data_IF_241070180952
#
_entry.id   IF_241070180952
#
_cell.length_a   1.000
_cell.length_b   1.000
_cell.length_c   1.000
_cell.angle_alpha   90.00
_cell.angle_beta   90.00
_cell.angle_gamma   90.00
#
_symmetry.space_group_name_H-M   'P 1'
#
loop_
_entity.id
_entity.type
_entity.pdbx_description
1 polymer ?
#
# COMPACT_ATOMS: atom_id res chain seq x y z
N UNK A 1 17.02 10.14 -15.61
CA UNK A 1 17.24 9.01 -14.93
C UNK A 1 18.75 8.21 -15.10
N UNK A 2 18.73 7.39 -14.61
CA UNK A 2 19.64 6.26 -15.09
C UNK A 2 19.21 4.99 -16.42
N UNK A 3 19.27 4.71 -17.27
CA UNK A 3 19.05 3.66 -18.13
C UNK A 3 18.81 2.77 -17.31
N UNK A 4 19.49 2.02 -16.12
CA UNK A 4 19.24 0.89 -15.97
C UNK A 4 19.95 1.14 -14.48
N UNK A 5 19.33 -0.14 -13.49
CA UNK A 5 19.91 0.32 -11.84
C UNK A 5 20.23 -1.14 -11.68
N UNK A 6 20.67 -2.03 -10.49
CA UNK A 6 21.33 -2.87 -10.15
C UNK A 6 21.04 -3.23 -8.95
N UNK A 7 20.26 -4.23 -8.29
CA UNK A 7 20.60 -4.64 -6.83
C UNK A 7 21.30 -4.05 -5.50
N UNK A 8 21.38 -3.49 -4.67
CA UNK A 8 22.30 -2.21 -4.41
C UNK A 8 22.76 -1.12 -4.45
N UNK A 9 22.16 -0.65 -5.63
CA UNK A 9 22.61 0.74 -6.21
C UNK A 9 21.47 2.04 -5.36
N UNK A 10 22.40 2.99 -5.25
CA UNK A 10 21.13 4.09 -4.50
C UNK A 10 20.70 5.23 -5.12
N UNK A 11 19.67 5.11 -5.32
CA UNK A 11 18.99 5.95 -6.48
C UNK A 11 17.52 6.74 -5.70
N UNK A 12 17.81 7.66 -6.80
CA UNK A 12 16.53 9.04 -6.53
C UNK A 12 15.50 8.23 -7.34
N UNK A 13 14.54 8.44 -6.56
CA UNK A 13 13.17 7.67 -6.75
C UNK A 13 12.11 8.65 -6.85
N UNK A 14 11.57 9.16 -8.17
CA UNK A 14 10.29 9.65 -8.25
C UNK A 14 9.02 8.84 -7.98
N UNK A 15 7.81 9.74 -6.58
CA UNK A 15 7.21 9.31 -6.00
C UNK A 15 5.77 9.70 -7.56
N UNK A 16 4.42 8.64 -7.48
CA UNK A 16 4.00 9.02 -8.69
C UNK A 16 2.67 9.29 -7.26
N UNK A 17 2.67 8.34 -6.29
CA UNK A 17 1.88 8.65 -4.96
C UNK A 17 2.53 8.79 -3.94
N UNK A 18 1.93 9.71 -2.80
CA UNK A 18 2.31 9.17 -1.59
C UNK A 18 1.20 9.48 -0.70
N UNK A 19 0.98 8.48 0.20
CA UNK A 19 -0.03 7.83 1.04
C UNK A 19 -0.16 8.04 1.81
N UNK A 20 -0.85 8.65 3.06
CA UNK A 20 -0.68 8.88 4.57
C UNK A 20 -2.20 9.06 5.56
N UNK A 21 -2.14 8.51 6.50
CA UNK A 21 -3.51 8.14 7.26
C UNK A 21 -3.05 8.85 8.58
N UNK A 22 -4.34 8.73 9.20
CA UNK A 22 -4.30 9.28 10.64
C UNK A 22 -3.51 9.10 11.75
N UNK A 23 -2.53 8.23 11.49
CA UNK A 23 -1.57 7.99 12.42
C UNK A 23 -0.55 8.41 12.66
N UNK A 24 -0.21 8.37 11.26
CA UNK A 24 0.96 8.87 10.19
C UNK A 24 1.68 10.24 10.31
N UNK A 25 0.25 10.61 9.21
CA UNK A 25 -0.03 12.07 8.44
C UNK A 25 0.15 13.46 9.52
N UNK A 26 -0.68 13.36 11.03
CA UNK A 26 0.33 14.45 11.63
C UNK A 26 1.85 14.67 12.04
N UNK A 27 2.51 13.22 11.83
CA UNK A 27 3.79 13.26 11.89
C UNK A 27 4.57 13.83 11.05
N UNK A 28 4.23 13.16 9.64
CA UNK A 28 4.59 13.07 8.40
C UNK A 28 4.22 15.06 8.20
N UNK A 29 3.15 16.00 8.63
CA UNK A 29 2.89 17.12 8.29
C UNK A 29 3.64 18.56 9.18
N UNK A 30 3.91 17.24 10.11
CA UNK A 30 4.97 18.30 11.22
C UNK A 30 6.43 17.91 10.87
N UNK A 31 7.09 16.89 9.75
CA UNK A 31 7.95 16.92 9.94
C UNK A 31 8.24 18.26 8.29
N UNK A 32 7.43 18.00 7.76
CA UNK A 32 6.99 18.65 6.37
C UNK A 32 7.23 20.04 6.17
N UNK A 33 5.72 21.06 7.63
CA UNK A 33 6.06 22.15 8.11
C UNK A 33 7.61 22.68 8.66
N UNK A 34 8.32 21.48 9.32
CA UNK A 34 9.79 22.39 10.10
C UNK A 34 10.46 22.28 8.86
N UNK A 35 10.71 21.56 7.96
CA UNK A 35 12.06 21.29 6.90
C UNK A 35 11.51 22.82 5.70
N UNK A 36 10.42 22.76 5.06
CA UNK A 36 9.88 23.42 4.00
C UNK A 36 9.60 24.00 4.19
N UNK A 37 9.39 24.81 5.51
CA UNK A 37 8.76 25.73 6.35
C UNK A 37 6.51 26.01 6.24
N UNK A 38 6.33 27.32 6.86
CA UNK A 38 4.79 26.37 7.24
C UNK A 38 3.85 27.10 5.87
N UNK A 39 4.32 28.08 5.48
CA UNK A 39 3.82 28.16 4.24
C UNK A 39 3.83 27.58 2.70
N UNK A 40 5.41 26.86 3.30
CA UNK A 40 5.32 25.37 1.71
C UNK A 40 4.08 24.86 1.46
N UNK A 41 4.60 24.43 0.10
CA UNK A 41 2.89 23.75 -0.37
C UNK A 41 3.55 22.50 -0.72
N UNK A 42 2.80 21.75 -0.91
CA UNK A 42 3.61 20.26 -1.67
C UNK A 42 3.89 19.96 -2.82
N UNK A 43 5.05 19.28 -3.43
CA UNK A 43 5.24 19.47 -4.15
C UNK A 43 4.67 18.73 -5.59
N UNK A 44 3.10 18.20 -5.07
CA UNK A 44 2.31 17.67 -6.38
C UNK A 44 0.79 17.57 -5.40
N UNK A 45 0.00 18.14 -5.27
CA UNK A 45 -1.41 17.93 -4.73
C UNK A 45 -2.15 16.92 -5.17
N UNK A 46 -2.14 16.52 -7.31
CA UNK A 46 -2.40 15.63 -7.33
C UNK A 46 -1.83 13.88 -7.12
N UNK A 47 -1.01 14.25 -6.56
CA UNK A 47 -0.03 12.89 -6.04
C UNK A 47 -0.33 12.81 -4.42
N UNK A 48 -1.15 13.59 -3.52
CA UNK A 48 -0.72 13.22 -2.39
C UNK A 48 -2.59 12.94 -1.86
N UNK A 49 -2.40 11.47 -1.75
CA UNK A 49 -3.94 11.14 -1.02
C UNK A 49 -3.83 10.76 0.59
N UNK A 50 -4.71 10.85 1.10
CA UNK A 50 -5.20 11.12 2.68
C UNK A 50 -6.37 10.38 3.10
N UNK A 51 -6.11 9.37 3.71
CA UNK A 51 -6.76 8.36 3.91
C UNK A 51 -7.41 8.03 5.61
N UNK A 52 -7.57 8.83 6.34
CA UNK A 52 -7.71 8.44 7.60
C UNK A 52 -8.96 7.05 7.87
N UNK A 53 -8.18 5.88 8.92
CA UNK A 53 -8.94 4.28 8.68
C UNK A 53 -8.31 4.26 10.14
N UNK A 54 -7.48 4.42 10.32
CA UNK A 54 -6.71 3.57 11.59
C UNK A 54 -8.09 3.94 13.33
N UNK A 55 -8.00 5.37 13.37
CA UNK A 55 -8.46 5.99 14.77
C UNK A 55 -10.00 6.05 14.23
N UNK A 56 -10.85 5.83 13.31
CA UNK A 56 -12.22 6.25 12.99
C UNK A 56 -13.25 5.66 14.24
N UNK A 57 -12.98 4.48 14.62
CA UNK A 57 -13.75 3.89 15.61
C UNK A 57 -13.51 4.43 17.20
N UNK A 58 -12.74 5.14 17.57
CA UNK A 58 -12.65 5.87 18.63
C UNK A 58 -13.20 7.03 19.43
N UNK A 59 -13.92 7.40 20.63
CA UNK A 59 -14.10 8.55 20.89
C UNK A 59 -12.88 9.47 21.57
N UNK A 60 -11.70 8.48 21.77
CA UNK A 60 -10.44 9.20 22.36
C UNK A 60 -10.30 10.76 21.62
N UNK A 61 -10.07 11.86 22.19
CA UNK A 61 -9.94 13.30 22.07
C UNK A 61 -8.69 13.56 21.16
N UNK A 62 -7.49 12.51 21.19
CA UNK A 62 -6.39 12.55 20.85
C UNK A 62 -6.44 12.41 19.89
N UNK A 63 -7.04 10.75 19.47
CA UNK A 63 -7.00 10.22 18.30
C UNK A 63 -7.72 11.20 17.09
N UNK A 64 -9.00 11.66 17.76
CA UNK A 64 -9.92 12.69 16.42
C UNK A 64 -8.92 13.59 16.47
N UNK A 65 -8.10 14.37 17.15
CA UNK A 65 -7.11 15.41 16.60
C UNK A 65 -6.84 15.28 15.19
N UNK A 66 -5.86 14.27 15.65
CA UNK A 66 -5.17 13.65 14.36
C UNK A 66 -5.96 13.61 13.34
N UNK A 67 -7.10 13.41 12.84
CA UNK A 67 -7.74 13.62 11.58
C UNK A 67 -8.20 15.34 11.63
N UNK A 68 -8.10 15.77 12.60
CA UNK A 68 -8.49 17.56 12.46
C UNK A 68 -7.29 17.85 11.63
N UNK A 69 -6.20 17.59 12.01
CA UNK A 69 -5.10 18.26 11.53
C UNK A 69 -4.75 17.83 9.90
N UNK A 70 -5.04 16.69 9.81
CA UNK A 70 -5.52 15.98 8.14
C UNK A 70 -6.22 16.99 7.33
N UNK A 71 -7.28 17.40 8.42
CA UNK A 71 -8.53 17.87 7.73
C UNK A 71 -8.08 19.72 7.03
N UNK A 72 -7.78 20.32 8.40
CA UNK A 72 -6.44 21.63 8.32
C UNK A 72 -5.54 21.44 6.97
N UNK A 73 -4.93 20.73 7.36
CA UNK A 73 -3.89 20.62 6.23
C UNK A 73 -4.20 20.35 4.57
N UNK A 74 -5.50 19.35 4.25
CA UNK A 74 -5.63 19.36 3.36
C UNK A 74 -6.42 20.93 2.62
N UNK A 75 -7.28 21.22 3.39
CA UNK A 75 -7.92 22.62 3.22
C UNK A 75 -6.81 23.54 2.84
N UNK A 76 -5.90 23.45 4.14
CA UNK A 76 -4.67 24.70 3.30
C UNK A 76 -3.81 24.31 2.16
N UNK A 77 -3.83 22.95 1.83
CA UNK A 77 -2.52 22.64 0.75
C UNK A 77 -3.87 22.51 -0.29
N UNK A 78 -5.17 22.44 -0.41
CA UNK A 78 -6.24 22.45 -1.24
C UNK A 78 -6.07 21.00 -2.10
N UNK A 79 -6.03 20.09 -1.32
CA UNK A 79 -5.70 18.40 -1.74
C UNK A 79 -7.07 18.16 -2.60
N UNK A 80 -6.72 17.46 -3.51
CA UNK A 80 -8.07 16.63 -3.81
C UNK A 80 -8.61 15.53 -3.34
N UNK A 81 -7.88 14.80 -2.91
CA UNK A 81 -7.81 13.56 -2.38
C UNK A 81 -7.84 13.10 -0.70
N UNK A 82 -8.84 13.61 -0.60
CA UNK A 82 -9.02 13.29 1.17
C UNK A 82 -10.42 12.23 1.34
N UNK A 83 -10.27 11.43 1.70
CA UNK A 83 -11.62 10.52 1.77
C UNK A 83 -11.73 10.54 3.29
N UNK A 84 -12.32 11.58 3.45
CA UNK A 84 -12.67 11.86 5.13
C UNK A 84 -13.85 10.50 5.77
N UNK A 85 -13.27 10.23 6.97
CA UNK A 85 -14.25 9.67 7.72
C UNK A 85 -15.89 10.05 7.63
N UNK A 86 -16.14 11.51 7.64
CA UNK A 86 -17.34 12.40 7.96
C UNK A 86 -17.67 13.36 7.13
N UNK A 87 -18.56 13.64 6.47
CA UNK A 87 -19.24 14.53 5.43
C UNK A 87 -18.97 16.03 5.99
N UNK A 88 -19.71 15.96 7.45
CA UNK A 88 -19.35 17.02 8.11
C UNK A 88 -18.04 17.33 9.18
N UNK A 89 -17.12 18.31 8.98
CA UNK A 89 -15.85 18.16 9.65
C UNK A 89 -16.63 18.58 11.56
N UNK A 90 -17.64 19.37 11.53
CA UNK A 90 -18.23 19.33 12.66
C UNK A 90 -18.84 18.32 13.28
N UNK A 91 -19.04 17.23 12.59
CA UNK A 91 -20.05 15.84 12.92
C UNK A 91 -19.73 15.29 14.10
N UNK A 92 -20.33 15.70 15.11
CA UNK A 92 -20.53 15.38 16.57
C UNK A 92 -20.55 13.74 16.75
N UNK A 93 -20.13 13.14 17.13
CA UNK A 93 -20.12 11.65 17.79
C UNK A 93 -21.50 11.59 18.45
N UNK A 94 -22.61 11.01 17.97
CA UNK A 94 -23.97 10.66 18.10
C UNK A 94 -24.44 9.58 19.20
N UNK A 95 -24.74 9.20 20.43
CA UNK A 95 -25.16 8.15 21.28
C UNK A 95 -25.98 7.61 20.91
N UNK A 96 -25.98 6.74 20.18
CA UNK A 96 -26.85 5.42 20.05
C UNK A 96 -27.07 4.84 21.08
N UNK A 97 -28.44 5.38 22.27
CA UNK A 97 -28.96 4.33 22.91
C UNK A 97 -29.61 3.23 22.89
N UNK A 98 -30.13 2.89 22.44
CA UNK A 98 -31.04 1.37 21.55
C UNK A 98 -29.64 0.68 21.06
N UNK A 99 -27.77 0.91 21.20
CA UNK A 99 -27.04 -0.17 21.36
C UNK A 99 -26.02 0.07 22.11
N UNK A 100 -25.91 1.43 23.09
CA UNK A 100 -24.82 1.51 24.22
C UNK A 100 -23.62 2.03 23.62
N UNK A 101 -23.54 2.36 22.33
CA UNK A 101 -22.39 2.63 21.26
C UNK A 101 -22.35 4.05 21.14
N UNK A 102 -21.28 4.62 20.93
CA UNK A 102 -21.30 5.95 20.61
C UNK A 102 -20.75 5.40 18.92
N UNK A 103 -21.84 6.07 18.20
CA UNK A 103 -21.50 6.38 16.93
C UNK A 103 -20.96 6.80 15.91
N UNK A 104 -20.35 7.66 14.68
CA UNK A 104 -19.87 8.23 14.41
C UNK A 104 -20.84 8.05 13.06
N UNK A 105 -21.47 9.04 12.45
CA UNK A 105 -22.08 9.50 11.12
C UNK A 105 -20.75 9.41 10.16
N UNK A 106 -20.89 7.99 9.36
CA UNK A 106 -19.90 8.13 8.29
C UNK A 106 -20.75 9.09 6.96
N UNK A 107 -18.87 10.18 6.46
CA UNK A 107 -19.71 10.39 4.96
C UNK A 107 -19.49 9.48 4.31
N UNK A 108 -20.18 10.49 2.74
CA UNK A 108 -20.23 9.77 1.56
C UNK A 108 -18.44 8.89 1.10
N UNK A 109 -17.86 10.00 1.66
CA UNK A 109 -16.27 9.65 0.91
C UNK A 109 -15.58 8.54 1.79
N UNK A 110 -16.57 8.34 3.26
CA UNK A 110 -15.31 7.39 3.35
C UNK A 110 -15.04 6.36 2.63
N UNK A 111 -14.15 5.31 2.39
CA UNK A 111 -13.62 4.56 1.41
C UNK A 111 -13.27 3.33 2.18
N UNK A 112 -12.82 2.77 3.91
CA UNK A 112 -12.48 1.77 4.19
C UNK A 112 -11.00 2.00 4.47
N UNK A 113 -10.55 0.70 5.09
CA UNK A 113 -8.50 0.36 5.45
C UNK A 113 -8.03 1.28 4.08
N UNK A 114 -7.51 2.37 3.85
CA UNK A 114 -6.15 2.82 3.35
C UNK A 114 -5.91 1.78 2.21
N UNK A 115 -5.08 0.73 2.40
CA UNK A 115 -4.45 -0.38 1.54
C UNK A 115 -5.89 -0.78 0.62
N UNK A 116 -7.08 -0.93 0.63
CA UNK A 116 -8.19 -1.29 0.06
C UNK A 116 -9.05 -0.05 -0.82
N UNK A 117 -9.09 1.26 -0.21
CA UNK A 117 -9.26 2.05 -0.71
C UNK A 117 -8.42 3.51 -1.96
N UNK A 118 -6.94 2.91 -1.29
CA UNK A 118 -6.54 3.14 -3.02
C UNK A 118 -6.93 2.57 -3.82
N UNK A 119 -6.82 1.19 -3.99
CA UNK A 119 -7.13 0.71 -5.62
C UNK A 119 -8.62 0.90 -6.02
N UNK A 120 -9.13 0.84 -4.81
CA UNK A 120 -10.87 0.92 -4.94
C UNK A 120 -11.22 2.28 -5.92
N UNK A 121 -10.26 3.65 -5.43
CA UNK A 121 -10.30 4.69 -5.75
C UNK A 121 -9.40 5.18 -6.94
N UNK A 122 -8.73 4.14 -7.34
CA UNK A 122 -8.02 4.21 -9.02
C UNK A 122 -6.55 5.10 -8.29
N UNK A 123 -6.00 4.72 -7.27
CA UNK A 123 -4.79 5.65 -7.15
C UNK A 123 -3.20 4.62 -7.30
N UNK A 124 -3.73 3.10 -7.48
CA UNK A 124 -2.81 2.02 -7.77
C UNK A 124 -2.84 1.57 -9.28
N UNK A 125 -1.81 1.88 -9.91
CA UNK A 125 -1.84 1.78 -11.33
C UNK A 125 0.25 0.98 -11.84
N UNK A 126 0.02 0.05 -12.42
CA UNK A 126 1.20 -0.62 -13.46
C UNK A 126 2.27 0.32 -13.13
N UNK A 127 3.50 0.39 -12.95
CA UNK A 127 4.81 1.32 -13.51
C UNK A 127 5.01 2.38 -13.00
N UNK A 128 3.82 2.74 -11.82
CA UNK A 128 4.09 3.59 -10.85
C UNK A 128 4.56 3.54 -9.78
N UNK A 129 4.92 4.65 -8.73
CA UNK A 129 5.63 4.13 -7.39
C UNK A 129 4.85 5.03 -6.64
N UNK A 130 4.52 4.18 -5.23
CA UNK A 130 3.81 4.63 -4.48
C UNK A 130 4.68 4.18 -3.00
N UNK A 131 4.80 5.73 -2.15
CA UNK A 131 5.03 5.53 -0.83
C UNK A 131 4.11 6.07 -0.31
N UNK A 132 3.84 4.81 1.16
CA UNK A 132 2.79 5.13 1.87
C UNK A 132 3.75 5.20 3.70
N UNK A 133 2.84 5.82 4.20
CA UNK A 133 3.31 6.16 5.84
C UNK A 133 2.72 5.03 6.61
N UNK A 134 1.95 3.94 5.56
CA UNK A 134 2.10 2.34 6.40
C UNK A 134 3.24 1.09 6.26
N UNK A 135 2.92 0.12 6.80
CA UNK A 135 3.89 -0.75 6.70
C UNK A 135 3.45 -1.74 5.61
N UNK A 136 2.02 -1.88 5.47
CA UNK A 136 1.30 -2.67 4.18
C UNK A 136 1.47 -1.89 3.03
N UNK A 137 1.78 -0.74 2.98
CA UNK A 137 1.63 0.05 1.36
C UNK A 137 2.36 -1.10 0.41
N UNK A 138 3.11 -2.10 0.50
CA UNK A 138 3.13 -3.00 -0.08
C UNK A 138 2.36 -3.95 -1.01
N UNK A 139 1.14 -3.83 -0.40
CA UNK A 139 -0.01 -4.59 -1.17
C UNK A 139 -0.18 -3.93 -2.37
N UNK A 140 0.49 -2.51 -3.07
CA UNK A 140 -0.42 -2.34 -4.22
C UNK A 140 0.63 -2.76 -5.31
N UNK A 141 1.52 -3.72 -4.83
CA UNK A 141 2.41 -4.48 -5.73
C UNK A 141 1.61 -5.88 -6.39
N UNK A 142 0.16 -6.20 -5.83
CA UNK A 142 -0.45 -6.83 -6.72
C UNK A 142 -0.76 -5.89 -8.14
N UNK A 143 -0.39 -4.64 -7.97
CA UNK A 143 -1.01 -4.07 -9.58
C UNK A 143 0.32 -3.69 -10.21
N UNK A 144 1.29 -4.39 -10.09
CA UNK A 144 2.67 -4.09 -10.73
C UNK A 144 3.28 -2.62 -10.54
N UNK A 145 2.87 -2.46 -9.22
CA UNK A 145 3.24 -1.02 -8.72
C UNK A 145 4.18 -1.25 -7.80
N UNK A 146 5.28 -0.48 -8.21
CA UNK A 146 6.74 -0.51 -6.82
C UNK A 146 5.83 0.02 -5.78
N UNK A 147 5.59 -0.10 -4.58
CA UNK A 147 4.94 0.24 -3.22
C UNK A 147 5.44 0.03 -2.16
N UNK A 148 6.22 0.72 -1.11
CA UNK A 148 6.58 0.48 0.20
C UNK A 148 6.06 1.31 1.11
N UNK A 149 6.44 0.76 2.36
CA UNK A 149 6.41 2.04 3.44
C UNK A 149 7.37 2.74 3.77
N UNK A 150 6.97 3.86 4.24
CA UNK A 150 8.36 5.21 4.93
C UNK A 150 7.97 5.46 5.73
N UNK A 151 9.38 5.76 6.42
CA UNK A 151 8.68 6.70 8.02
C UNK A 151 8.31 8.03 7.76
N UNK A 152 7.68 8.63 8.99
CA UNK A 152 7.11 10.40 8.52
C UNK A 152 8.15 11.21 8.58
N UNK A 153 9.42 10.93 8.33
CA UNK A 153 11.04 11.51 8.27
C UNK A 153 11.06 12.17 6.59
N UNK A 154 10.75 10.44 6.10
CA UNK A 154 10.92 10.76 4.37
C UNK A 154 9.72 10.70 4.20
N UNK A 155 8.58 10.83 4.59
CA UNK A 155 7.17 10.88 3.77
C UNK A 155 7.25 12.58 3.70
N UNK A 156 7.61 13.09 5.07
CA UNK A 156 7.57 14.69 4.87
C UNK A 156 8.55 14.94 4.02
N UNK A 157 9.58 14.77 3.62
CA UNK A 157 10.67 15.05 2.62
C UNK A 157 9.97 14.50 1.09
N UNK A 158 9.37 13.54 1.11
CA UNK A 158 8.69 13.08 -0.47
C UNK A 158 7.63 14.29 -0.44
N UNK A 159 6.63 14.93 0.61
CA UNK A 159 5.85 15.96 0.65
C UNK A 159 5.96 17.12 0.03
N UNK A 160 7.52 17.41 -0.08
CA UNK A 160 8.16 18.43 -0.11
C UNK A 160 8.92 18.71 -2.10
N UNK A 161 9.70 17.12 -2.10
CA UNK A 161 10.04 17.42 -3.06
C UNK A 161 9.83 16.37 -4.16
N UNK A 162 8.49 15.26 -4.10
CA UNK A 162 8.38 14.02 -4.96
C UNK A 162 9.41 13.31 -5.00
N UNK A 163 10.29 13.14 -4.20
CA UNK A 163 11.41 12.24 -4.54
C UNK A 163 12.36 11.85 -3.32
N UNK A 164 12.50 10.03 -3.32
CA UNK A 164 12.96 10.07 -2.36
C UNK A 164 13.89 9.26 -2.79
N UNK A 165 15.28 8.96 -1.83
CA UNK A 165 16.56 8.42 -2.04
C UNK A 165 16.30 7.00 -1.69
N UNK A 166 16.34 5.94 -2.34
CA UNK A 166 16.13 4.69 -1.93
C UNK A 166 17.64 3.58 -2.80
N UNK A 167 17.75 2.41 -1.62
CA UNK A 167 18.75 1.46 -2.16
C UNK A 167 18.05 0.52 -2.37
N UNK A 168 18.38 0.31 -4.10
CA UNK A 168 17.55 -0.97 -4.93
C UNK A 168 17.49 -2.42 -4.10
N UNK A 169 16.32 -2.87 -3.80
CA UNK A 169 16.33 -4.17 -3.22
C UNK A 169 16.60 -5.10 -4.21
N UNK A 170 17.06 -6.43 -3.83
CA UNK A 170 17.18 -7.81 -4.15
C UNK A 170 16.10 -8.23 -4.43
N UNK A 171 15.93 -9.02 -5.04
CA UNK A 171 14.35 -9.89 -5.71
C UNK A 171 14.63 -11.05 -5.55
N UNK A 172 13.66 -11.67 -4.48
CA UNK A 172 12.99 -13.02 -4.28
C UNK A 172 12.05 -13.68 -5.38
N UNK A 173 12.27 -14.54 -5.57
CA UNK A 173 11.28 -15.17 -6.94
C UNK A 173 10.33 -16.16 -5.98
N UNK A 174 9.15 -16.26 -6.26
CA UNK A 174 8.03 -17.20 -6.20
C UNK A 174 7.48 -17.63 -7.53
N UNK A 175 7.42 -18.73 -8.25
CA UNK A 175 6.73 -19.07 -8.99
C UNK A 175 5.87 -20.17 -8.54
N UNK A 176 4.34 -19.93 -8.19
CA UNK A 176 3.03 -20.35 -8.67
C UNK A 176 2.91 -21.41 -9.39
N UNK A 177 2.50 -22.82 -9.28
CA UNK A 177 1.89 -23.69 -10.25
C UNK A 177 0.65 -24.36 -9.37
N UNK A 178 0.32 -24.78 -10.61
CA UNK A 178 -1.11 -25.46 -10.35
C UNK A 178 -2.27 -24.48 -9.76
N UNK A 179 -3.81 -25.23 -9.28
CA UNK A 179 -4.24 -24.49 -8.76
C UNK A 179 -4.95 -24.69 -7.18
N UNK A 180 -4.89 -24.09 -6.67
CA UNK A 180 -5.55 -23.89 -4.79
C UNK A 180 -6.86 -25.05 -4.39
N UNK A 181 -6.49 -25.78 -3.74
CA UNK A 181 -6.98 -26.62 -3.67
C UNK A 181 -8.82 -26.29 -2.80
N UNK A 182 -9.76 -27.03 -2.63
CA UNK A 182 -10.59 -26.51 -2.12
C UNK A 182 -10.33 -26.16 -0.38
N UNK A 183 -10.87 -25.10 0.36
CA UNK A 183 -10.53 -24.98 1.25
C UNK A 183 -9.02 -24.15 1.72
N UNK A 184 -8.20 -23.93 0.64
CA UNK A 184 -6.96 -22.62 0.90
C UNK A 184 -6.99 -21.91 -0.01
N UNK A 185 -7.02 -20.75 0.94
CA UNK A 185 -6.78 -19.39 0.55
C UNK A 185 -5.46 -18.85 0.35
N UNK A 186 -5.66 -17.09 -0.50
CA UNK A 186 -4.67 -16.42 -0.79
C UNK A 186 -3.54 -16.83 0.74
N UNK A 187 -4.36 -16.26 1.38
CA UNK A 187 -3.35 -16.48 2.46
C UNK A 187 -2.59 -17.51 3.33
N UNK A 188 -2.87 -18.48 3.04
CA UNK A 188 -2.09 -19.84 3.03
C UNK A 188 -0.65 -19.62 2.27
N UNK A 189 -1.14 -19.42 0.72
CA UNK A 189 0.21 -19.20 -0.17
C UNK A 189 1.45 -18.32 0.67
N UNK A 190 1.08 -17.23 1.28
CA UNK A 190 1.86 -16.38 1.64
C UNK A 190 2.17 -16.51 3.05
N UNK A 191 1.13 -17.31 3.97
CA UNK A 191 1.87 -18.21 5.09
C UNK A 191 2.96 -18.96 5.01
N UNK A 192 2.93 -20.00 3.54
CA UNK A 192 3.57 -20.96 3.49
C UNK A 192 5.03 -20.07 3.27
N UNK A 193 5.02 -19.41 2.55
CA UNK A 193 5.95 -18.53 1.88
C UNK A 193 7.20 -17.94 2.92
N UNK A 194 6.04 -17.38 3.58
CA UNK A 194 6.77 -16.73 5.35
C UNK A 194 7.59 -17.98 5.92
N UNK A 195 6.72 -19.08 6.17
CA UNK A 195 7.36 -20.26 6.59
C UNK A 195 8.80 -20.93 6.18
N UNK A 196 8.61 -20.86 4.71
CA UNK A 196 9.90 -21.25 3.80
C UNK A 196 10.76 -20.40 4.28
N UNK A 197 11.10 -19.08 4.33
CA UNK A 197 12.13 -18.17 4.44
C UNK A 197 12.23 -17.35 6.04
N UNK A 198 11.64 -17.85 6.64
CA UNK A 198 11.42 -16.79 8.34
C UNK A 198 10.98 -15.77 8.37
N UNK A 199 10.15 -15.41 8.72
CA UNK A 199 9.79 -14.05 9.47
C UNK A 199 10.98 -12.49 8.48
N UNK A 200 12.02 -13.01 8.92
CA UNK A 200 13.13 -12.11 8.14
C UNK A 200 13.56 -11.93 6.99
N UNK A 201 13.49 -13.41 6.29
CA UNK A 201 14.02 -13.80 5.14
C UNK A 201 13.82 -13.04 4.38
N UNK A 202 12.98 -12.12 4.50
CA UNK A 202 12.93 -10.95 3.00
C UNK A 202 13.31 -9.68 3.09
N UNK A 203 13.62 -9.51 4.57
CA UNK A 203 14.51 -8.27 5.05
C UNK A 203 14.97 -6.92 4.08
N UNK A 204 14.36 -6.13 3.44
CA UNK A 204 15.20 -4.98 2.37
C UNK A 204 14.94 -5.95 1.27
N UNK A 205 14.09 -6.80 0.65
CA UNK A 205 14.21 -7.53 -0.16
C UNK A 205 12.93 -7.44 -0.96
N UNK A 206 12.92 -7.40 -2.64
CA UNK A 206 11.59 -7.33 -3.02
C UNK A 206 10.86 -9.14 -3.25
N UNK A 207 9.67 -9.06 -2.97
CA UNK A 207 9.30 -10.47 -3.56
C UNK A 207 8.18 -10.30 -4.74
N UNK A 208 8.81 -11.15 -5.63
CA UNK A 208 8.06 -11.07 -7.49
C UNK A 208 7.10 -12.41 -7.26
N UNK A 209 6.04 -12.21 -7.81
CA UNK A 209 5.06 -13.42 -7.54
C UNK A 209 4.91 -13.52 -9.19
N UNK A 210 4.66 -14.84 -9.84
CA UNK A 210 4.69 -15.08 -11.16
C UNK A 210 3.97 -16.52 -11.40
N UNK A 211 4.06 -17.08 -12.19
CA UNK A 211 3.90 -18.01 -12.89
C UNK A 211 2.11 -19.06 -13.26
N UNK A 212 1.97 -19.63 -14.10
CA UNK A 212 0.05 -20.17 -14.04
C UNK A 212 -0.47 -20.03 -12.66
N UNK A 213 -0.25 -20.68 -12.05
CA UNK A 213 -0.70 -20.37 -10.36
C UNK A 213 -0.80 -18.89 -10.37
N UNK A 214 -0.32 -18.13 -10.47
CA UNK A 214 -0.50 -16.70 -10.22
C UNK A 214 -1.42 -16.02 -10.78
N UNK A 215 -1.43 -16.33 -12.38
CA UNK A 215 -2.70 -15.89 -13.32
C UNK A 215 -3.96 -16.55 -13.02
N UNK A 216 -4.03 -17.48 -11.98
CA UNK A 216 -5.79 -18.16 -12.09
C UNK A 216 -5.74 -16.84 -10.53
N UNK A 217 -4.76 -16.35 -9.93
CA UNK A 217 -5.58 -15.81 -8.80
C UNK A 217 -6.36 -14.39 -9.38
N UNK A 218 -7.18 -14.01 -8.16
CA UNK A 218 -8.11 -12.96 -8.28
C UNK A 218 -7.37 -11.77 -8.01
N UNK A 219 -7.83 -10.61 -8.11
CA UNK A 219 -7.10 -9.79 -7.58
C UNK A 219 -6.96 -9.61 -5.98
N UNK A 220 -7.99 -9.86 -5.05
CA UNK A 220 -8.10 -9.91 -3.49
C UNK A 220 -6.99 -11.28 -3.66
N UNK A 221 -6.85 -12.07 -4.15
CA UNK A 221 -6.00 -12.88 -4.02
C UNK A 221 -4.46 -12.11 -3.60
N UNK A 222 -4.20 -11.89 -4.90
CA UNK A 222 -2.93 -10.55 -5.18
C UNK A 222 -2.97 -9.96 -4.30
N UNK A 223 -3.77 -8.98 -3.59
CA UNK A 223 -3.74 -7.87 -2.94
C UNK A 223 -3.53 -8.75 -1.73
N UNK A 224 -3.93 -9.65 -1.25
CA UNK A 224 -3.66 -10.60 0.17
C UNK A 224 -2.36 -11.07 0.46
N UNK A 225 -1.73 -11.41 -0.89
CA UNK A 225 0.16 -12.29 -0.58
C UNK A 225 0.92 -10.77 -0.78
N UNK A 226 0.36 -10.09 -1.35
CA UNK A 226 1.45 -8.80 -1.64
C UNK A 226 1.39 -7.71 0.07
N UNK A 227 0.06 -7.43 0.19
CA UNK A 227 -0.03 -7.09 1.69
C UNK A 227 0.65 -7.98 2.50
N UNK A 228 1.01 -9.15 2.83
CA UNK A 228 2.09 -9.44 3.87
C UNK A 228 3.57 -10.17 3.52
N UNK A 229 3.74 -9.39 2.66
CA UNK A 229 5.00 -9.28 2.24
C UNK A 229 5.76 -8.52 3.17
N UNK A 230 5.54 -7.70 3.97
CA UNK A 230 6.03 -6.91 5.85
C UNK A 230 5.80 -8.00 6.67
N UNK A 231 5.31 -9.11 6.35
CA UNK A 231 5.50 -9.73 7.96
C UNK A 231 7.00 -10.63 7.70
N UNK A 232 7.45 -10.90 6.02
CA UNK A 232 8.50 -11.13 6.24
C UNK A 232 9.89 -10.74 5.94
N UNK A 233 9.79 -9.31 6.10
CA UNK A 233 10.43 -8.28 5.97
C UNK A 233 10.69 -7.90 4.80
N UNK A 234 9.72 -7.58 3.84
CA UNK A 234 10.23 -7.32 2.32
C UNK A 234 9.48 -5.99 2.29
N UNK A 235 10.41 -4.93 1.43
CA UNK A 235 9.68 -3.95 0.49
C UNK A 235 8.65 -3.85 0.17
N UNK A 236 8.65 -4.80 -0.94
CA UNK A 236 7.45 -4.89 -2.09
C UNK A 236 7.11 -6.08 -2.13
N UNK A 237 5.88 -6.72 -2.74
CA UNK A 237 5.39 -7.99 -3.65
C UNK A 237 4.71 -7.53 -4.55
N UNK A 238 5.89 -7.98 -5.36
CA UNK A 238 4.88 -7.53 -7.51
C UNK A 238 4.71 -9.10 -7.89
N UNK A 239 3.45 -8.69 -8.40
CA UNK A 239 2.50 -9.36 -9.16
C UNK A 239 3.09 -8.69 -11.24
N UNK A 240 3.29 -10.24 -11.48
CA UNK A 240 3.28 -9.69 -13.00
C UNK A 240 1.79 -9.42 -13.65
N UNK A 241 2.03 -8.12 -14.48
CA UNK A 241 0.72 -7.20 -14.92
C UNK A 241 0.16 -8.62 -16.24
N UNK A 242 -0.93 -8.35 -16.24
CA UNK A 242 -2.18 -9.24 -16.67
C UNK A 242 -3.55 -8.52 -17.35
N UNK A 243 -4.06 -9.22 -17.96
CA UNK A 243 -5.71 -8.49 -18.22
C UNK A 243 -6.45 -8.67 -16.55
N UNK A 244 -6.22 -9.75 -15.98
CA UNK A 244 -7.22 -8.76 -14.64
C UNK A 244 -6.58 -7.73 -13.94
N UNK A 245 -5.23 -7.55 -13.91
CA UNK A 245 -4.79 -6.38 -13.29
C UNK A 245 -5.19 -5.31 -14.58
N UNK A 246 -5.21 -4.90 -15.28
CA UNK A 246 -5.97 -3.94 -16.41
C UNK A 246 -7.14 -3.66 -16.47
N UNK A 247 -7.88 -4.91 -16.47
CA UNK A 247 -9.72 -4.91 -16.12
C UNK A 247 -9.82 -4.20 -14.62
N UNK A 248 -9.39 -4.69 -14.06
CA UNK A 248 -9.55 -4.01 -12.16
C UNK A 248 -9.17 -2.38 -12.29
N UNK A 249 -7.86 -2.29 -12.85
CA UNK A 249 -7.62 -0.65 -12.66
C UNK A 249 -7.74 0.10 -13.88
N UNK A 250 -8.07 0.05 -15.07
CA UNK A 250 -9.24 0.62 -15.77
C UNK A 250 -10.54 0.65 -15.44
N UNK A 251 -11.25 -0.25 -14.76
CA UNK A 251 -12.46 0.23 -14.30
C UNK A 251 -12.50 1.21 -13.18
N UNK A 252 -11.54 1.16 -12.16
CA UNK A 252 -11.72 1.83 -10.96
C UNK A 252 -11.00 3.16 -11.55
N UNK A 253 -10.19 3.30 -12.50
CA UNK A 253 -9.38 4.80 -12.89
C UNK A 253 -10.48 5.70 -13.52
N UNK A 254 -11.20 4.92 -14.57
CA UNK A 254 -12.63 5.51 -14.99
C UNK A 254 -13.54 5.90 -14.23
N UNK A 255 -14.14 5.27 -13.26
CA UNK A 255 -15.27 5.37 -12.46
C UNK A 255 -14.99 6.61 -11.33
N UNK A 256 -13.50 6.56 -10.85
CA UNK A 256 -13.22 7.79 -10.01
C UNK A 256 -12.68 8.68 -10.44
N UNK A 257 -12.50 8.95 -12.07
CA UNK A 257 -11.79 10.12 -12.65
C UNK A 257 -10.42 10.50 -12.77
N UNK A 258 -9.29 9.21 -12.13
CA UNK A 258 -8.44 9.51 -12.13
C UNK A 258 -7.45 8.86 -13.26
N UNK A 259 -6.20 9.54 -13.19
CA UNK A 259 -4.94 9.10 -14.39
C UNK A 259 -5.40 7.55 -14.81
N UNK A 260 -5.47 7.63 -15.88
CA UNK A 260 -6.03 6.31 -16.76
C UNK A 260 -5.11 6.14 -17.53
N UNK A 261 -3.94 6.66 -17.94
CA UNK A 261 -2.85 6.35 -18.28
C UNK A 261 -1.79 5.83 -17.62
N UNK A 262 -0.96 4.53 -17.77
CA UNK A 262 0.11 4.12 -17.33
C UNK A 262 0.73 3.02 -17.92
N UNK A 263 1.64 2.81 -17.76
CA UNK A 263 3.20 2.06 -18.22
C UNK A 263 3.52 0.78 -17.23
N UNK A 264 2.60 -0.61 -17.49
CA UNK A 264 3.27 -1.84 -16.90
C UNK A 264 4.44 -2.04 -17.09
N UNK A 265 5.48 -2.37 -16.05
CA UNK A 265 6.72 -2.84 -16.26
C UNK A 265 6.45 -4.55 -16.42
N UNK A 266 7.33 -4.58 -17.32
CA UNK A 266 7.87 -6.19 -17.49
C UNK A 266 9.46 -6.93 -17.29
N UNK A 267 9.15 -7.50 -16.76
CA UNK A 267 10.62 -8.38 -15.97
C UNK A 267 11.54 -8.23 -17.10
N UNK A 268 12.83 -7.61 -16.35
CA UNK A 268 14.47 -7.74 -17.33
C UNK A 268 14.54 -9.46 -17.88
N UNK A 269 14.47 -9.57 -19.09
CA UNK A 269 15.20 -11.29 -19.63
C UNK A 269 16.21 -11.77 -18.87
N UNK A 270 17.40 -10.87 -18.30
CA UNK A 270 18.32 -11.24 -17.46
C UNK A 270 18.51 -10.55 -15.91
N UNK A 271 17.45 -10.70 -15.39
CA UNK A 271 16.53 -10.29 -13.88
C UNK A 271 17.91 -11.92 -13.55
N UNK A 272 18.14 -11.37 -12.59
CA UNK A 272 19.24 -12.15 -11.26
C UNK A 272 18.07 -12.32 -10.05
N UNK A 273 17.56 -13.23 -8.96
CA UNK A 273 17.28 -13.56 -8.21
C UNK A 273 18.29 -14.08 -6.86
N UNK A 274 17.87 -13.33 -5.98
CA UNK A 274 18.87 -14.46 -4.84
C UNK A 274 18.18 -15.24 -4.04
N UNK A 275 16.76 -15.52 -4.74
CA UNK A 275 16.12 -16.68 -4.00
C UNK A 275 15.53 -16.95 -5.06
N UNK A 276 14.60 -17.90 -5.00
CA UNK A 276 13.92 -18.44 -6.51
C UNK A 276 13.56 -19.80 -5.50
N UNK A 277 11.80 -19.80 -5.00
CA UNK A 277 11.28 -20.69 -5.17
C UNK A 277 9.63 -21.15 -5.68
N UNK A 278 9.53 -22.56 -6.21
CA UNK A 278 8.53 -22.61 -6.55
C UNK A 278 7.22 -23.27 -5.75
N UNK A 279 6.31 -22.94 -5.64
CA UNK A 279 5.23 -23.24 -4.82
C UNK A 279 4.19 -23.58 -5.55
N UNK A 280 3.70 -24.95 -5.29
CA UNK A 280 2.74 -25.84 -6.29
C UNK A 280 1.75 -25.96 -5.07
N UNK A 281 0.57 -25.27 -5.52
CA UNK A 281 -0.61 -24.82 -4.76
C UNK A 281 -1.24 -25.98 -4.64
N UNK A 282 -1.54 -26.94 -5.78
CA UNK A 282 -1.88 -28.14 -5.58
C UNK A 282 -2.10 -29.14 -4.18
N UNK A 283 -0.61 -28.80 -4.20
CA UNK A 283 -0.28 -29.49 -2.52
C UNK A 283 -0.43 -28.48 -1.71
N UNK A 284 -0.79 -27.47 -1.41
CA UNK A 284 -0.69 -26.59 -0.14
C UNK A 284 -2.08 -27.27 0.34
N UNK A 285 -2.10 -26.99 1.73
CA UNK A 285 -3.33 -27.03 2.87
C UNK A 285 -3.30 -25.68 3.52
N UNK A 286 -4.32 -25.85 4.39
CA UNK A 286 -4.72 -24.71 5.33
C UNK A 286 -3.52 -24.39 6.55
N UNK A 287 -3.18 -23.20 6.19
CA UNK A 287 -1.49 -23.20 7.08
C UNK A 287 -2.30 -21.91 8.49
N UNK A 288 -1.67 -22.23 9.12
CA UNK A 288 -2.14 -21.23 10.67
C UNK A 288 -0.46 -21.17 11.21
N UNK A 289 -0.74 -19.69 11.20
CA UNK A 289 0.65 -19.04 12.12
C UNK A 289 0.43 -19.12 13.65
N UNK A 290 0.93 -19.64 14.46
CA UNK A 290 0.92 -20.03 15.17
C UNK A 290 1.66 -18.91 16.70
N UNK A 291 1.75 -18.71 17.45
CA UNK A 291 2.78 -18.10 18.56
C UNK A 291 4.04 -18.35 18.17
N UNK A 292 5.23 -17.66 18.07
CA UNK A 292 6.77 -17.90 18.01
C UNK A 292 7.35 -18.37 19.38
N UNK A 293 6.73 -18.48 20.50
CA UNK A 293 7.31 -19.14 21.65
C UNK A 293 5.85 -19.68 22.25
N UNK A 294 6.20 -20.98 22.49
CA UNK A 294 5.24 -21.96 22.90
C UNK A 294 4.85 -21.81 24.22
#
# INVERSE_FOLDING_TARGET
>A
GKASVQAGDNVWVKADVLMTHDVCGPGTIGVFKREFGKDAKVWDKQRVVIIPDHYIFTADSKSNRNVDILREFVKEQGLPYFYDVIDDPNGTWHFDSSKGMLKKQYGSQYAGVCHTALPAKGHTRPGEVLFGTDSHTCMAGAFNQFATGIGNTDAGFVMGTGKLLIKVPETMHFRLEGKMQPGVMAKDIILHCIGEIGFDGATYRALQFDGPGASNLSMDDRMTIANMAIEAGGKNAIFEFDARTAEYVDARTRLNGTKTQYEPVELDKDQKFVYEHTVDLSKLEPTVACHPDP
#
